data_IF_646322557500
#
_entry.id   IF_646322557500
#
_cell.length_a   1.000
_cell.length_b   1.000
_cell.length_c   1.000
_cell.angle_alpha   90.00
_cell.angle_beta   90.00
_cell.angle_gamma   90.00
#
_symmetry.space_group_name_H-M   'P 1'
#
loop_
_entity.id
_entity.type
_entity.pdbx_description
1 polymer ?
#
# COMPACT_ATOMS: atom_id res chain seq x y z
N UNK A 1 8.04 10.12 -5.45
CA UNK A 1 6.87 9.50 -4.68
C UNK A 1 7.39 7.86 -4.33
N UNK A 2 7.87 8.35 -2.53
CA UNK A 2 8.23 7.08 -2.03
C UNK A 2 6.85 6.41 -1.82
N UNK A 3 7.59 4.99 -0.94
CA UNK A 3 6.36 3.72 -1.64
C UNK A 3 5.27 4.53 -0.54
N UNK A 4 5.10 4.55 0.43
CA UNK A 4 4.28 5.41 1.60
C UNK A 4 3.11 6.44 0.86
N UNK A 5 3.48 7.10 -0.02
CA UNK A 5 2.76 8.05 -0.34
C UNK A 5 2.30 7.82 -0.85
N UNK A 6 2.77 6.64 -2.08
CA UNK A 6 1.80 6.09 -3.28
C UNK A 6 0.49 5.04 -2.38
N UNK A 7 1.04 4.31 -1.37
CA UNK A 7 -0.54 3.81 -0.53
C UNK A 7 -0.93 5.31 0.20
N UNK A 8 -0.45 5.97 0.76
CA UNK A 8 -1.67 7.07 0.92
C UNK A 8 -2.52 7.33 0.49
N UNK A 9 -2.02 7.73 -0.92
CA UNK A 9 -3.04 7.99 -2.02
C UNK A 9 -4.11 7.36 -2.82
N UNK A 10 -3.53 5.72 -2.83
CA UNK A 10 -4.61 4.86 -2.98
C UNK A 10 -5.52 4.56 -1.82
N UNK A 11 -5.11 4.96 -0.25
CA UNK A 11 -5.77 4.77 0.66
C UNK A 11 -7.13 5.38 0.37
N UNK A 12 -6.83 7.17 0.35
CA UNK A 12 -7.76 8.50 0.11
C UNK A 12 -8.71 7.91 -1.43
N UNK A 13 -8.17 7.43 -2.15
CA UNK A 13 -8.61 7.19 -3.45
C UNK A 13 -10.16 5.73 -3.37
N UNK A 14 -9.69 4.94 -3.13
CA UNK A 14 -10.33 4.35 -2.31
C UNK A 14 -11.07 4.05 -1.38
N UNK A 15 -11.26 4.83 -0.13
CA UNK A 15 -11.05 4.98 0.65
C UNK A 15 -11.15 3.75 1.83
N UNK A 16 -10.48 2.95 1.54
CA UNK A 16 -9.54 1.72 1.95
C UNK A 16 -9.16 2.14 3.53
N UNK A 17 -9.11 1.61 4.32
CA UNK A 17 -8.67 1.67 5.50
C UNK A 17 -7.42 1.41 5.51
N UNK A 18 -6.12 1.83 6.50
CA UNK A 18 -4.71 1.18 6.18
C UNK A 18 -4.65 0.07 6.38
N UNK A 19 -5.55 -0.41 7.57
CA UNK A 19 -5.14 -1.62 8.20
C UNK A 19 -5.48 -3.19 7.46
N UNK A 20 -6.88 -2.81 6.27
CA UNK A 20 -7.57 -3.44 5.97
C UNK A 20 -6.71 -3.61 4.20
N UNK A 21 -5.65 -2.23 4.17
CA UNK A 21 -5.07 -2.88 2.82
C UNK A 21 -4.12 -3.38 3.17
N UNK A 22 -3.37 -3.17 4.45
CA UNK A 22 -2.16 -4.66 4.83
C UNK A 22 -2.47 -6.02 5.01
N UNK A 23 -3.78 -5.93 5.85
CA UNK A 23 -4.32 -7.35 5.39
C UNK A 23 -4.55 -8.04 4.42
N UNK A 24 -5.13 -7.31 3.22
CA UNK A 24 -5.50 -7.81 1.45
C UNK A 24 -4.05 -8.16 0.61
N UNK A 25 -3.02 -6.92 0.67
CA UNK A 25 -1.72 -6.82 -0.05
C UNK A 25 -1.03 -7.68 0.73
N UNK A 26 -0.85 -7.46 1.76
CA UNK A 26 0.86 -8.23 2.32
C UNK A 26 0.86 -8.90 3.42
N UNK A 27 -0.73 -9.09 4.09
CA UNK A 27 -0.95 -10.00 5.15
C UNK A 27 -0.89 -9.56 6.57
N UNK A 28 -0.35 -8.68 7.10
CA UNK A 28 -0.24 -7.49 7.95
C UNK A 28 -1.04 -6.15 8.29
N UNK A 29 -1.58 -6.44 8.85
CA UNK A 29 -2.52 -5.10 9.16
C UNK A 29 -2.16 -3.94 9.55
N UNK A 30 -0.94 -3.91 10.67
CA UNK A 30 -0.08 -3.16 10.73
C UNK A 30 0.94 -2.33 9.42
N UNK A 31 1.09 -3.13 9.00
CA UNK A 31 2.10 -3.00 8.06
C UNK A 31 2.13 -1.01 7.51
N UNK A 32 1.00 -0.59 7.42
CA UNK A 32 0.70 0.99 6.88
C UNK A 32 1.12 1.81 8.07
N UNK A 33 0.82 1.40 9.44
CA UNK A 33 1.34 2.34 10.34
C UNK A 33 2.52 1.63 10.74
N UNK A 34 2.87 0.75 10.49
CA UNK A 34 4.72 0.42 10.81
C UNK A 34 5.55 1.26 9.65
N UNK A 35 5.19 1.53 8.52
CA UNK A 35 5.82 2.11 7.60
C UNK A 35 5.73 3.67 7.97
N UNK A 36 4.47 4.22 8.86
CA UNK A 36 4.55 5.72 8.74
C UNK A 36 5.44 5.96 10.13
N UNK A 37 6.01 5.09 11.33
CA UNK A 37 6.29 5.08 12.05
C UNK A 37 8.28 4.58 11.54
N UNK A 38 8.43 4.45 10.57
CA UNK A 38 9.54 4.34 9.80
C UNK A 38 10.10 2.77 9.72
N UNK A 39 9.50 1.68 9.28
CA UNK A 39 9.70 0.58 9.04
C UNK A 39 9.98 0.78 7.59
N UNK A 40 11.32 -0.21 7.79
CA UNK A 40 11.61 -0.25 6.11
C UNK A 40 11.01 -2.00 5.67
N UNK A 41 9.81 -1.83 4.81
CA UNK A 41 9.96 -3.22 4.52
C UNK A 41 11.25 -3.96 3.12
N UNK A 42 11.17 -5.36 3.61
CA UNK A 42 11.83 -6.42 2.82
C UNK A 42 11.44 -5.59 1.13
N UNK A 43 12.65 -5.66 -0.18
CA UNK A 43 12.76 -5.57 -1.40
C UNK A 43 11.07 -6.06 -2.08
N UNK A 44 11.22 -7.67 -1.60
CA UNK A 44 9.90 -8.22 -2.27
C UNK A 44 8.46 -7.60 -1.79
N UNK A 45 8.62 -7.09 -0.47
CA UNK A 45 7.06 -6.82 0.02
C UNK A 45 7.36 -5.52 -0.36
N UNK A 46 7.99 -4.96 -0.78
CA UNK A 46 7.92 -3.26 -1.59
C UNK A 46 7.64 -3.51 -3.09
N UNK A 47 7.92 -4.63 -3.63
CA UNK A 47 7.81 -5.20 -5.63
C UNK A 47 6.14 -5.56 -4.97
N UNK A 48 6.24 -6.49 -4.32
CA UNK A 48 4.59 -7.08 -4.53
C UNK A 48 3.35 -5.51 -4.39
N UNK A 49 3.80 -5.15 -3.24
CA UNK A 49 3.06 -3.52 -3.00
C UNK A 49 3.02 -2.88 -4.15
N UNK A 50 3.67 -2.55 -4.90
CA UNK A 50 3.90 -1.77 -6.12
C UNK A 50 3.27 -2.33 -7.68
N UNK A 51 3.50 -3.62 -7.22
CA UNK A 51 2.70 -4.39 -8.77
C UNK A 51 0.98 -4.32 -7.82
N UNK A 52 0.43 -4.41 -7.02
CA UNK A 52 -0.34 -4.47 -6.19
C UNK A 52 -1.22 -2.64 -6.88
N UNK A 53 -0.49 -1.88 -6.14
CA UNK A 53 -0.91 -0.59 -6.54
C UNK A 53 -0.66 -0.19 -8.17
N UNK A 54 -0.06 -0.24 -8.86
CA UNK A 54 0.18 -0.22 -10.33
C UNK A 54 -1.32 -0.85 -11.21
N UNK A 55 -1.22 -2.09 -10.48
CA UNK A 55 -2.66 -2.95 -11.03
C UNK A 55 -4.01 -2.34 -10.50
N UNK A 56 -4.10 -1.77 -9.61
CA UNK A 56 -5.28 -0.81 -8.79
C UNK A 56 -5.26 0.40 -9.60
N UNK A 57 -4.63 0.99 -9.88
CA UNK A 57 -4.73 2.53 -10.55
C UNK A 57 -5.10 1.97 -12.51
N UNK A 58 -4.26 1.08 -13.02
CA UNK A 58 -4.98 1.58 -14.46
C UNK A 58 -6.50 0.46 -14.12
N UNK A 59 -7.48 0.31 -13.05
CA UNK A 59 -8.69 0.01 -13.07
C UNK A 59 -8.88 1.48 -12.71
N UNK A 60 -8.71 2.09 -12.20
CA UNK A 60 -9.38 3.17 -11.57
C UNK A 60 -9.39 4.53 -12.27
N UNK A 61 -8.64 4.42 -13.33
CA UNK A 61 -8.43 5.38 -14.38
C UNK A 61 -9.54 5.09 -15.87
N UNK A 62 -10.06 3.73 -15.56
CA UNK A 62 -11.17 3.50 -16.84
C UNK A 62 -12.42 4.20 -16.36
#
# INVERSE_FOLDING_TARGET
MELLEQIEEYLVQTRTSPSTFGRHVVADPRFVQDLRDGRRPRRKTCQKVSEFLASSEAVNRR
#
